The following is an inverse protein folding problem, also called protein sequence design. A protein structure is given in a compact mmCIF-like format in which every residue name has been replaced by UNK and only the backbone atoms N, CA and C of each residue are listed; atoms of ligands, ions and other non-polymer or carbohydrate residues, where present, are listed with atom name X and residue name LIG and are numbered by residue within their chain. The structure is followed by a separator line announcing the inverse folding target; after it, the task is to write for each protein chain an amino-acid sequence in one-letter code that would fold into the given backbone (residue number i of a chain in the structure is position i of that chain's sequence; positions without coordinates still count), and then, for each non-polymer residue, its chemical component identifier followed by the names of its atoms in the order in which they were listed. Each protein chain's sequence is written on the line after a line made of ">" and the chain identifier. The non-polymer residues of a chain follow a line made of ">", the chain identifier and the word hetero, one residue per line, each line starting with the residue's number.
data_IF_275703997660
#
_entry.id   IF_275703997660
#
_cell.length_a   1.000
_cell.length_b   1.000
_cell.length_c   1.000
_cell.angle_alpha   90.00
_cell.angle_beta   90.00
_cell.angle_gamma   90.00
#
_symmetry.space_group_name_H-M   'P 1'
#
loop_
_entity.id
_entity.type
_entity.pdbx_description
1 polymer ?
#
# COMPACT_ATOMS: atom_id res chain seq x y z
N UNK A 1 12.50 1.78 8.34
CA UNK A 1 13.11 0.37 7.97
C UNK A 1 11.61 -0.31 8.55
N UNK A 2 11.16 -1.42 8.17
CA UNK A 2 10.01 -2.17 8.73
C UNK A 2 10.54 -3.12 9.69
N UNK A 3 10.16 -3.47 10.94
CA UNK A 3 10.91 -4.21 12.38
C UNK A 3 9.58 -4.27 12.69
N UNK A 4 9.32 -6.05 13.62
CA UNK A 4 8.52 -6.13 14.32
C UNK A 4 9.18 -7.15 15.58
N UNK A 5 8.77 -6.92 16.62
CA UNK A 5 9.50 -7.49 18.02
C UNK A 5 8.63 -8.42 18.15
N UNK A 6 9.21 -9.48 18.40
CA UNK A 6 8.81 -11.06 18.55
C UNK A 6 9.07 -11.04 20.51
N UNK A 7 7.59 -11.37 20.64
CA UNK A 7 7.51 -10.94 22.31
C UNK A 7 6.78 -12.57 22.27
N UNK A 8 7.26 -13.69 23.69
CA UNK A 8 7.11 -14.56 23.78
C UNK A 8 7.34 -15.69 23.10
N UNK A 9 8.51 -15.71 22.06
CA UNK A 9 8.73 -16.64 20.97
C UNK A 9 7.34 -16.84 19.75
N UNK A 10 6.25 -15.58 20.29
CA UNK A 10 5.31 -16.08 19.10
C UNK A 10 5.33 -15.37 17.60
N UNK A 11 6.42 -16.05 17.11
CA UNK A 11 7.00 -15.82 15.51
C UNK A 11 5.47 -15.60 14.39
N UNK A 12 4.83 -16.75 14.95
CA UNK A 12 3.45 -16.60 13.58
C UNK A 12 2.65 -15.00 13.87
N UNK A 13 2.61 -14.83 15.28
CA UNK A 13 1.64 -13.37 15.14
C UNK A 13 2.54 -11.96 14.63
N UNK A 14 3.95 -12.31 14.78
CA UNK A 14 4.92 -11.21 14.63
C UNK A 14 5.19 -11.50 12.95
N UNK A 15 4.82 -12.37 12.06
CA UNK A 15 4.87 -12.51 10.93
C UNK A 15 3.88 -11.86 10.13
N UNK A 16 2.39 -12.21 11.53
CA UNK A 16 1.31 -11.66 10.10
C UNK A 16 0.90 -10.45 10.78
N UNK A 17 1.72 -9.95 11.75
CA UNK A 17 2.03 -8.52 11.64
C UNK A 17 2.60 -7.40 11.20
N UNK A 18 4.09 -8.21 10.44
CA UNK A 18 4.84 -7.55 9.85
C UNK A 18 4.45 -7.48 8.06
N UNK A 19 3.68 -8.49 7.80
CA UNK A 19 2.43 -8.26 6.38
C UNK A 19 1.45 -7.28 6.46
N UNK A 20 0.92 -7.11 7.94
CA UNK A 20 -0.29 -6.21 7.90
C UNK A 20 0.60 -5.00 7.69
N UNK A 21 1.66 -4.83 8.27
CA UNK A 21 2.54 -3.52 8.35
C UNK A 21 2.87 -3.17 6.87
N UNK A 22 3.28 -4.00 6.32
CA UNK A 22 4.40 -4.04 4.73
C UNK A 22 2.96 -3.64 3.73
N UNK A 23 2.07 -4.51 4.04
CA UNK A 23 0.71 -4.11 3.23
C UNK A 23 -0.13 -2.51 3.36
N UNK A 24 -0.01 -2.20 5.05
CA UNK A 24 0.10 -0.67 4.88
C UNK A 24 0.57 0.49 4.64
N UNK A 25 1.95 0.52 4.52
CA UNK A 25 3.31 0.63 3.82
C UNK A 25 2.95 0.76 2.47
N UNK A 26 2.03 0.24 1.24
CA UNK A 26 2.09 -0.05 0.54
C UNK A 26 3.11 -0.24 -0.55
N UNK A 27 4.05 -0.92 -0.22
CA UNK A 27 5.58 -0.94 -0.48
C UNK A 27 5.31 -2.03 -1.93
N UNK A 28 4.28 -2.83 -1.60
CA UNK A 28 4.40 -4.09 -2.60
C UNK A 28 3.72 -3.10 -4.51
N UNK A 29 2.84 -2.46 -3.84
CA UNK A 29 2.05 -1.84 -5.20
C UNK A 29 3.31 -0.71 -5.40
N UNK A 30 4.18 -0.11 -4.68
CA UNK A 30 5.09 0.69 -5.27
C UNK A 30 6.78 0.20 -6.37
N UNK A 31 6.51 -1.32 -5.42
CA UNK A 31 7.44 -2.36 -6.01
C UNK A 31 6.57 -2.57 -7.71
N UNK A 32 5.52 -2.54 -6.93
CA UNK A 32 5.14 -3.09 -8.79
C UNK A 32 4.28 -1.68 -10.20
N UNK A 33 4.69 -0.64 -9.18
CA UNK A 33 4.64 0.63 -10.06
C UNK A 33 6.26 0.99 -10.89
N UNK A 34 7.27 0.35 -9.96
CA UNK A 34 8.56 0.72 -9.97
C UNK A 34 9.49 0.04 -11.35
N UNK A 35 8.87 -1.33 -11.48
CA UNK A 35 9.38 -2.45 -12.40
C UNK A 35 9.96 -1.96 -13.34
N UNK A 36 9.06 -0.95 -14.17
CA UNK A 36 9.35 -0.37 -15.55
C UNK A 36 9.27 1.64 -15.49
N UNK A 37 9.88 1.26 -16.42
CA UNK A 37 9.54 3.51 -16.92
C UNK A 37 7.76 3.75 -17.02
N UNK A 38 7.59 4.71 -16.53
CA UNK A 38 6.39 5.14 -16.66
C UNK A 38 6.38 6.42 -17.09
N UNK A 39 6.19 6.78 -18.29
CA UNK A 39 6.08 8.56 -18.46
C UNK A 39 5.74 9.12 -17.46
N UNK A 40 6.22 10.57 -17.38
CA UNK A 40 5.60 11.33 -16.58
C UNK A 40 4.23 11.80 -17.13
N UNK A 41 3.58 12.34 -18.13
CA UNK A 41 2.36 11.90 -18.78
C UNK A 41 1.67 11.24 -18.12
N UNK A 42 1.66 9.60 -17.91
CA UNK A 42 1.01 8.91 -17.62
C UNK A 42 0.69 8.27 -16.17
N UNK A 43 1.98 9.33 -15.67
CA UNK A 43 2.09 8.80 -14.37
C UNK A 43 0.98 10.10 -13.35
N UNK A 44 0.62 11.48 -14.19
CA UNK A 44 -0.05 12.36 -14.08
C UNK A 44 -1.25 12.11 -13.76
N UNK A 45 -1.57 11.32 -15.22
CA UNK A 45 -2.96 10.73 -15.60
C UNK A 45 -3.57 9.50 -14.35
N UNK A 46 -2.66 9.07 -14.03
CA UNK A 46 -2.98 7.37 -13.31
C UNK A 46 -3.24 8.01 -11.77
N UNK A 47 -2.10 8.97 -11.41
CA UNK A 47 -2.49 9.43 -10.38
C UNK A 47 -4.20 10.57 -10.38
N UNK A 48 -4.52 11.35 -10.85
CA UNK A 48 -5.82 11.59 -11.33
C UNK A 48 -6.85 10.52 -11.01
N UNK A 49 -6.87 9.92 -11.49
CA UNK A 49 -7.77 8.81 -12.05
C UNK A 49 -7.78 8.02 -10.44
N UNK A 50 -6.70 8.02 -10.05
CA UNK A 50 -6.81 7.23 -8.40
C UNK A 50 -7.16 8.13 -7.57
N UNK A 51 -7.04 9.49 -7.31
CA UNK A 51 -7.87 10.71 -6.82
C UNK A 51 -8.73 10.20 -6.74
N UNK A 52 -9.68 10.65 -7.75
CA UNK A 52 -11.13 10.12 -8.10
C UNK A 52 -11.93 8.84 -7.95
N UNK A 53 -10.96 8.04 -8.13
CA UNK A 53 -11.18 6.82 -7.56
C UNK A 53 -11.44 6.49 -6.19
N UNK A 54 -10.26 7.18 -5.19
CA UNK A 54 -10.71 6.90 -4.03
C UNK A 54 -11.35 8.46 -2.96
N UNK A 55 -12.08 9.27 -3.86
CA UNK A 55 -12.98 10.52 -3.48
C UNK A 55 -14.34 9.27 -3.36
N UNK A 56 -14.49 9.17 -4.37
CA UNK A 56 -15.79 7.86 -5.06
C UNK A 56 -16.16 7.02 -3.81
N UNK A 57 -14.78 6.27 -3.51
CA UNK A 57 -14.88 5.21 -2.69
C UNK A 57 -14.69 5.50 -1.83
N UNK A 58 -14.25 6.42 -0.87
CA UNK A 58 -15.16 7.39 0.35
C UNK A 58 -16.16 7.61 0.83
N UNK A 59 -16.90 8.82 -0.43
CA UNK A 59 -18.23 9.21 -0.77
C UNK A 59 -19.25 7.64 -0.08
N UNK A 60 -18.94 6.66 -0.94
CA UNK A 60 -19.76 5.89 -1.34
C UNK A 60 -20.00 5.23 0.85
N UNK A 61 -18.44 4.91 1.44
CA UNK A 61 -18.63 4.61 2.82
C UNK A 61 -19.17 5.26 3.87
N UNK A 62 -19.55 6.27 3.57
CA UNK A 62 -20.51 8.05 4.32
C UNK A 62 -21.70 7.40 4.34
N UNK A 63 -22.15 6.98 2.95
CA UNK A 63 -23.79 6.36 2.74
C UNK A 63 -23.84 5.33 3.14
#
# INVERSE_FOLDING_TARGET
>A
MLAVKVNNNDVDFALRLLKKRVDKAGMLRELRRRRYYEKPSDRRRREKLAGIKNTRKREMALL
#
